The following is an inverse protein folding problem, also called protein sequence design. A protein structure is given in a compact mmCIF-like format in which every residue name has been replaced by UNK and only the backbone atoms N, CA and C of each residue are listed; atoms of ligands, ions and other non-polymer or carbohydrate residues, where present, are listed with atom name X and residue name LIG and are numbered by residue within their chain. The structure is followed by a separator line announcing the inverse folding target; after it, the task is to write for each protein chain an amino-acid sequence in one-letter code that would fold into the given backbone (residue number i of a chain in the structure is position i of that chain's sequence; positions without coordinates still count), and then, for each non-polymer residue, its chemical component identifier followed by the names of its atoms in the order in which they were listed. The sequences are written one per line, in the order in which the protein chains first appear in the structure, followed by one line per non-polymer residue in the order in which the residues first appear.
data_IF_277490838641
#
_entry.id   IF_277490838641
#
_cell.length_a   1.000
_cell.length_b   1.000
_cell.length_c   1.000
_cell.angle_alpha   90.00
_cell.angle_beta   90.00
_cell.angle_gamma   90.00
#
_symmetry.space_group_name_H-M   'P 1'
#
loop_
_entity.id
_entity.type
_entity.pdbx_description
1 polymer ?
#
# COMPACT_ATOMS: atom_id res chain seq x y z
N UNK A 1 -54.21 -14.74 8.76
CA UNK A 1 -53.25 -15.10 8.30
C UNK A 1 -52.53 -13.44 8.46
N UNK A 2 -51.50 -13.14 9.33
CA UNK A 2 -50.90 -12.28 9.27
C UNK A 2 -49.28 -12.41 8.42
N UNK A 3 -49.77 -11.21 7.46
CA UNK A 3 -48.39 -10.92 6.70
C UNK A 3 -47.00 -10.51 7.04
N UNK A 4 -46.47 -11.47 7.01
CA UNK A 4 -44.98 -11.65 7.48
C UNK A 4 -44.54 -9.76 6.63
N UNK A 5 -44.21 -8.46 7.00
CA UNK A 5 -43.84 -7.88 6.50
C UNK A 5 -42.38 -8.44 6.77
N UNK A 6 -41.62 -8.44 4.97
CA UNK A 6 -40.18 -8.46 4.61
C UNK A 6 -39.70 -7.12 5.10
N UNK A 7 -38.79 -6.77 6.36
CA UNK A 7 -37.99 -5.80 6.59
C UNK A 7 -36.80 -5.94 5.88
N UNK A 8 -37.32 -5.38 4.62
CA UNK A 8 -36.26 -4.51 3.57
C UNK A 8 -34.91 -3.90 4.53
N UNK A 9 -34.24 -4.83 4.76
CA UNK A 9 -32.43 -4.27 5.33
C UNK A 9 -31.89 -3.36 4.06
N UNK A 10 -32.43 -2.15 3.51
CA UNK A 10 -31.76 -1.16 3.03
C UNK A 10 -30.53 -1.27 3.09
N UNK A 11 -29.89 -2.14 2.51
CA UNK A 11 -28.12 -2.15 2.35
C UNK A 11 -27.67 -0.91 2.22
N UNK A 12 -27.17 0.00 2.90
CA UNK A 12 -26.64 1.19 2.64
C UNK A 12 -25.64 1.37 1.49
N UNK A 13 -25.90 1.77 0.28
CA UNK A 13 -24.86 1.61 -1.04
C UNK A 13 -23.65 1.89 -0.67
N UNK A 14 -23.07 2.47 0.43
CA UNK A 14 -21.71 2.58 1.15
C UNK A 14 -21.19 0.87 1.23
N UNK A 15 -22.21 0.40 2.02
CA UNK A 15 -22.02 -0.79 2.62
C UNK A 15 -22.09 -1.98 1.51
N UNK A 16 -22.54 -1.92 0.18
CA UNK A 16 -22.91 -2.42 -1.05
C UNK A 16 -21.29 -2.05 -1.54
N UNK A 17 -21.08 -1.02 -1.74
CA UNK A 17 -19.97 -1.12 -2.49
C UNK A 17 -18.20 -1.13 -1.40
N UNK A 18 -18.47 -1.08 -0.57
CA UNK A 18 -17.49 -1.82 0.22
C UNK A 18 -17.19 -3.28 0.57
N UNK A 19 -18.41 -3.87 0.33
CA UNK A 19 -18.18 -5.62 -0.09
C UNK A 19 -18.05 -5.98 -1.22
N UNK A 20 -17.60 -5.26 -2.38
CA UNK A 20 -16.99 -5.17 -3.67
C UNK A 20 -15.81 -5.46 -3.40
N UNK A 21 -15.12 -6.28 -3.88
CA UNK A 21 -13.75 -6.98 -4.15
C UNK A 21 -12.61 -5.53 -5.09
N UNK A 22 -13.36 -4.76 -5.83
CA UNK A 22 -12.69 -4.06 -6.22
C UNK A 22 -12.57 -2.65 -5.32
N UNK A 23 -13.65 -2.30 -4.16
CA UNK A 23 -13.64 -1.00 -3.51
C UNK A 23 -12.49 -1.00 -3.28
N UNK A 24 -11.67 -1.33 -2.63
CA UNK A 24 -10.14 -0.89 -2.23
C UNK A 24 -9.41 -0.50 -3.14
N UNK A 25 -9.60 -0.94 -4.45
CA UNK A 25 -8.65 0.00 -5.88
C UNK A 25 -9.51 0.79 -6.29
N UNK A 26 -10.77 1.33 -6.00
CA UNK A 26 -11.28 2.36 -6.50
C UNK A 26 -10.90 3.34 -5.54
N UNK A 27 -10.93 2.98 -4.03
CA UNK A 27 -10.41 4.10 -2.91
C UNK A 27 -8.78 4.40 -2.95
N UNK A 28 -8.24 3.84 -3.64
CA UNK A 28 -6.72 3.61 -3.78
C UNK A 28 -6.76 5.02 -4.87
N UNK A 29 -6.64 4.70 -5.61
CA UNK A 29 -6.66 5.74 -6.78
C UNK A 29 -7.26 6.77 -6.92
N UNK A 30 -8.96 7.08 -5.95
CA UNK A 30 -9.28 8.39 -5.58
C UNK A 30 -8.32 9.06 -4.88
N UNK A 31 -7.61 8.31 -3.72
CA UNK A 31 -6.82 8.99 -2.86
C UNK A 31 -5.66 9.43 -3.59
N UNK A 32 -5.00 8.79 -4.74
CA UNK A 32 -3.49 8.92 -5.47
C UNK A 32 -3.87 10.50 -6.40
N UNK A 33 -5.02 10.24 -6.98
CA UNK A 33 -5.91 11.53 -7.68
C UNK A 33 -5.57 12.96 -7.01
N UNK A 34 -7.05 12.47 -5.80
CA UNK A 34 -6.65 13.37 -4.41
C UNK A 34 -5.51 14.23 -4.17
N UNK A 35 -3.92 13.34 -3.82
CA UNK A 35 -2.84 13.84 -3.65
C UNK A 35 -2.29 14.79 -4.82
N UNK A 36 -2.56 14.07 -6.21
CA UNK A 36 -2.27 15.19 -7.07
C UNK A 36 -2.48 16.26 -7.46
N UNK A 37 -4.15 16.29 -7.09
CA UNK A 37 -4.51 17.25 -7.11
C UNK A 37 -4.33 18.71 -5.99
N UNK A 38 -3.78 18.06 -4.93
CA UNK A 38 -3.42 19.11 -3.48
C UNK A 38 -2.17 19.54 -4.16
N UNK A 39 -1.10 18.55 -4.70
CA UNK A 39 0.41 18.68 -4.61
C UNK A 39 0.43 19.90 -5.72
N UNK A 40 -0.66 20.12 -6.57
CA UNK A 40 -0.64 20.75 -8.21
C UNK A 40 -1.14 22.06 -7.78
N UNK A 41 -1.94 21.75 -6.37
CA UNK A 41 -2.74 23.62 -6.39
C UNK A 41 -2.25 24.88 -5.52
N UNK A 42 -2.34 25.82 -6.50
CA UNK A 42 -0.98 26.99 -5.97
C UNK A 42 -1.51 27.49 -4.75
N UNK A 43 -2.67 27.22 -4.18
CA UNK A 43 -3.01 27.71 -2.68
C UNK A 43 -2.56 26.47 -1.80
N UNK A 44 -2.58 25.26 -1.85
CA UNK A 44 -2.52 24.57 -1.01
C UNK A 44 -1.45 23.59 -0.59
N UNK A 45 -0.62 23.44 -2.10
CA UNK A 45 0.66 22.78 -2.43
C UNK A 45 1.75 23.45 -1.38
N UNK A 46 2.09 24.11 -0.93
CA UNK A 46 2.89 24.74 -0.12
C UNK A 46 2.66 24.23 1.66
N UNK A 47 1.57 24.64 1.47
CA UNK A 47 0.96 24.12 3.12
C UNK A 47 0.91 22.46 3.17
N UNK A 48 0.83 22.03 2.25
CA UNK A 48 1.05 20.69 2.13
C UNK A 48 2.28 19.62 2.57
N UNK A 49 3.54 20.31 1.53
CA UNK A 49 4.63 19.97 1.61
C UNK A 49 5.61 20.69 2.62
N UNK A 50 5.38 21.94 3.53
CA UNK A 50 5.68 22.18 4.68
C UNK A 50 5.04 21.43 5.87
N UNK A 51 4.06 20.98 5.94
CA UNK A 51 3.32 19.86 6.89
C UNK A 51 4.03 18.70 6.86
N UNK A 52 4.09 17.90 5.51
CA UNK A 52 5.33 16.52 5.10
C UNK A 52 6.55 16.34 5.40
N UNK A 53 6.90 17.69 5.17
CA UNK A 53 8.53 17.81 5.86
C UNK A 53 8.93 18.84 7.05
N UNK A 54 7.87 18.64 7.86
CA UNK A 54 7.84 19.27 9.34
C UNK A 54 8.46 18.56 10.15
N UNK A 55 10.46 18.18 10.78
CA UNK A 55 10.55 17.97 11.61
C UNK A 55 10.01 17.05 12.64
N UNK A 56 9.86 16.20 13.38
CA UNK A 56 9.27 15.58 14.38
C UNK A 56 10.48 14.81 15.24
N UNK A 57 10.46 15.27 16.38
CA UNK A 57 11.36 15.03 17.68
C UNK A 57 12.28 14.91 17.33
N UNK A 58 13.44 14.79 18.50
CA UNK A 58 15.08 15.06 18.25
C UNK A 58 15.74 13.84 17.63
N UNK A 59 16.47 14.44 17.25
CA UNK A 59 17.27 13.35 16.41
C UNK A 59 17.73 12.07 17.62
N UNK A 60 17.59 10.94 16.77
CA UNK A 60 17.76 9.78 18.05
C UNK A 60 19.20 9.11 17.50
N UNK A 61 19.65 9.68 16.18
CA UNK A 61 21.35 9.39 16.20
C UNK A 61 22.04 10.45 14.92
N UNK A 62 23.15 10.91 14.96
CA UNK A 62 23.20 11.60 14.05
C UNK A 62 23.35 10.78 12.67
N UNK A 63 23.60 9.49 12.83
CA UNK A 63 23.27 8.41 11.56
C UNK A 63 21.89 8.56 10.92
N UNK A 64 21.02 9.07 11.22
CA UNK A 64 19.54 8.33 10.80
C UNK A 64 18.86 9.59 10.05
N UNK A 65 19.63 11.00 10.20
CA UNK A 65 19.12 12.18 10.22
C UNK A 65 17.74 12.95 11.10
N UNK A 66 17.24 14.24 10.41
CA UNK A 66 15.68 14.39 11.33
C UNK A 66 15.01 13.51 10.83
N UNK A 67 13.49 13.22 11.32
CA UNK A 67 12.65 12.04 11.54
C UNK A 67 11.08 13.18 11.11
N UNK A 68 10.95 13.41 9.78
CA UNK A 68 9.92 14.27 9.30
C UNK A 68 8.35 13.45 9.32
N UNK A 69 7.51 14.45 9.29
CA UNK A 69 5.72 13.60 9.08
C UNK A 69 6.30 12.79 8.09
N UNK A 70 6.49 13.03 6.53
CA UNK A 70 6.28 12.15 5.80
C UNK A 70 7.23 10.75 6.39
N UNK A 71 8.18 11.10 6.60
CA UNK A 71 8.69 9.62 7.11
C UNK A 71 8.35 8.72 8.48
N UNK A 72 7.89 9.17 9.37
CA UNK A 72 6.78 8.59 10.35
C UNK A 72 5.71 7.91 9.74
N UNK A 73 4.61 8.51 8.60
CA UNK A 73 3.60 8.36 8.56
C UNK A 73 3.56 7.27 7.54
N UNK A 74 4.87 7.22 6.33
CA UNK A 74 5.43 6.00 5.74
C UNK A 74 5.61 4.67 6.87
N UNK A 75 7.19 4.60 7.73
CA UNK A 75 6.85 3.73 8.40
C UNK A 75 5.61 2.66 8.88
N UNK A 76 5.21 3.82 9.83
CA UNK A 76 4.06 3.33 10.68
C UNK A 76 3.30 2.58 8.97
N UNK A 77 2.48 3.18 8.29
CA UNK A 77 2.23 2.72 7.46
C UNK A 77 2.26 1.21 6.90
N UNK A 78 3.49 1.52 6.35
CA UNK A 78 4.01 0.31 5.92
C UNK A 78 4.03 -0.88 7.01
N UNK A 79 4.30 -0.40 8.15
CA UNK A 79 4.83 -1.76 9.22
C UNK A 79 3.73 -2.35 9.42
N UNK A 80 2.09 -1.33 9.19
CA UNK A 80 1.03 -1.88 9.51
C UNK A 80 0.45 -3.02 7.62
N UNK A 81 0.64 -2.02 7.04
CA UNK A 81 0.69 -3.63 6.08
C UNK A 81 1.44 -4.31 6.01
N UNK A 82 2.88 -4.42 6.15
CA UNK A 82 3.73 -5.73 5.97
C UNK A 82 2.80 -6.57 7.22
N UNK A 83 2.95 -6.02 8.02
CA UNK A 83 1.93 -7.11 9.24
C UNK A 83 0.85 -8.00 8.63
N UNK A 84 -0.20 -7.12 8.01
CA UNK A 84 -1.04 -8.14 7.21
C UNK A 84 -0.77 -8.97 6.04
N UNK A 85 0.12 -8.12 5.23
CA UNK A 85 1.02 -9.03 4.06
C UNK A 85 1.58 -10.35 5.02
N UNK A 86 2.22 -10.01 5.88
CA UNK A 86 2.92 -11.50 6.47
C UNK A 86 1.97 -11.94 7.45
N UNK A 87 0.56 -12.04 7.57
CA UNK A 87 0.13 -12.70 8.56
C UNK A 87 -0.99 -13.54 7.42
N UNK A 88 -1.16 -12.91 5.81
CA UNK A 88 -1.54 -13.78 5.03
C UNK A 88 -0.56 -14.28 4.36
N UNK A 89 0.15 -14.23 4.23
CA UNK A 89 1.49 -15.58 3.76
C UNK A 89 1.56 -16.14 4.95
N UNK A 90 1.45 -16.18 5.84
CA UNK A 90 1.93 -16.65 6.70
C UNK A 90 0.50 -18.07 6.88
N UNK A 91 -0.35 -17.81 6.56
CA UNK A 91 -2.10 -18.10 6.48
C UNK A 91 -1.53 -19.16 5.08
N UNK A 92 -1.34 -19.08 4.03
CA UNK A 92 -1.08 -19.79 3.08
C UNK A 92 0.03 -20.55 3.00
N UNK A 93 1.17 -20.40 3.70
CA UNK A 93 2.15 -21.41 4.26
C UNK A 93 1.91 -22.26 4.84
N UNK A 94 0.91 -22.05 6.13
CA UNK A 94 0.29 -22.96 6.88
C UNK A 94 -0.57 -23.80 5.96
N UNK A 95 -2.06 -23.52 5.79
CA UNK A 95 -3.13 -23.93 5.52
C UNK A 95 -3.25 -23.73 3.61
N UNK A 96 -2.49 -23.11 3.13
CA UNK A 96 -2.89 -22.64 1.88
C UNK A 96 -2.26 -23.08 0.82
N UNK A 97 -2.27 -22.55 -0.11
CA UNK A 97 -1.43 -23.42 -2.16
C UNK A 97 -0.10 -23.12 -1.85
N UNK A 98 0.75 -22.40 -0.90
CA UNK A 98 2.50 -22.29 -0.36
C UNK A 98 2.39 -23.58 0.77
N UNK A 99 1.68 -24.96 0.96
CA UNK A 99 2.00 -25.68 1.91
C UNK A 99 2.90 -26.68 1.40
N UNK A 100 2.48 -27.02 0.40
CA UNK A 100 3.54 -28.26 -0.44
C UNK A 100 5.21 -27.32 -0.90
N UNK A 101 6.10 -28.05 -1.08
CA UNK A 101 6.91 -27.90 -1.68
C UNK A 101 7.43 -27.89 -3.06
N UNK A 102 5.85 -28.68 -3.84
CA UNK A 102 6.10 -28.49 -5.33
C UNK A 102 5.32 -27.12 -5.77
N UNK A 103 4.35 -26.82 -4.74
CA UNK A 103 3.86 -25.63 -5.17
C UNK A 103 4.33 -24.84 -5.05
N UNK A 104 5.12 -24.07 -3.84
CA UNK A 104 6.02 -23.41 -3.67
C UNK A 104 7.19 -22.65 -4.53
N UNK A 105 7.53 -23.90 -5.33
CA UNK A 105 8.95 -23.60 -6.23
C UNK A 105 8.42 -22.86 -7.21
N UNK A 106 7.29 -22.38 -7.96
CA UNK A 106 6.86 -21.92 -8.83
C UNK A 106 6.20 -19.83 -8.68
N UNK A 107 5.94 -19.95 -7.44
CA UNK A 107 5.77 -18.40 -7.26
C UNK A 107 6.88 -17.75 -6.63
N UNK A 108 7.53 -18.92 -6.28
CA UNK A 108 9.02 -17.88 -5.99
C UNK A 108 9.98 -17.75 -6.80
N UNK A 109 10.33 -18.67 -7.93
CA UNK A 109 10.94 -18.18 -8.93
C UNK A 109 10.39 -16.96 -9.87
N UNK A 110 8.86 -16.95 -9.76
CA UNK A 110 8.23 -16.12 -10.76
C UNK A 110 8.86 -14.46 -9.69
N UNK A 111 8.80 -14.43 -8.57
CA UNK A 111 8.50 -13.63 -8.46
C UNK A 111 9.93 -12.93 -7.88
N UNK A 112 10.73 -14.24 -7.65
CA UNK A 112 12.07 -13.43 -7.99
C UNK A 112 13.14 -13.13 -9.51
N UNK A 113 12.07 -13.40 -10.18
CA UNK A 113 12.17 -13.06 -11.82
C UNK A 113 11.37 -11.61 -11.88
N UNK A 114 10.49 -11.84 -11.55
CA UNK A 114 9.59 -10.42 -11.49
C UNK A 114 10.29 -8.87 -10.46
N UNK A 115 11.29 -9.16 -9.65
CA UNK A 115 11.94 -8.61 -8.90
C UNK A 115 13.21 -8.35 -10.01
N UNK A 116 13.93 -9.32 -10.33
CA UNK A 116 15.52 -9.36 -10.68
C UNK A 116 15.44 -8.62 -12.34
N UNK A 117 14.60 -8.94 -12.88
CA UNK A 117 14.47 -8.76 -14.16
C UNK A 117 13.94 -6.97 -14.87
N UNK A 118 13.02 -6.43 -13.65
CA UNK A 118 13.47 -5.13 -13.66
C UNK A 118 14.40 -4.25 -12.79
N UNK A 119 15.25 -4.97 -12.09
CA UNK A 119 16.07 -4.25 -11.39
C UNK A 119 17.88 -4.10 -12.44
N UNK A 120 17.55 -5.40 -13.13
CA UNK A 120 18.84 -5.72 -13.91
C UNK A 120 18.69 -4.55 -15.84
N UNK A 121 17.30 -4.33 -15.98
CA UNK A 121 16.61 -3.60 -17.33
C UNK A 121 17.22 -1.93 -16.18
N UNK A 122 16.67 -2.22 -15.25
CA UNK A 122 17.25 -0.87 -14.90
C UNK A 122 18.78 -0.27 -14.93
N UNK A 123 19.34 -0.98 -14.30
CA UNK A 123 21.08 -0.70 -14.41
C UNK A 123 21.47 -1.02 -15.43
N UNK A 124 21.00 -1.60 -16.46
CA UNK A 124 21.68 -1.58 -18.04
C UNK A 124 21.12 -0.03 -18.51
N UNK A 125 20.46 0.33 -18.47
CA UNK A 125 19.81 1.43 -18.88
C UNK A 125 20.35 2.37 -17.97
N UNK A 126 20.28 2.74 -17.18
CA UNK A 126 20.13 4.08 -16.03
C UNK A 126 21.60 3.92 -14.96
N UNK A 127 22.14 2.70 -14.38
CA UNK A 127 22.62 2.51 -13.71
C UNK A 127 24.20 2.59 -14.24
N UNK A 128 24.70 2.02 -15.75
CA UNK A 128 26.00 2.32 -16.32
C UNK A 128 25.93 4.27 -16.93
N UNK A 129 26.88 4.45 -15.71
CA UNK A 129 26.91 6.24 -15.82
C UNK A 129 27.84 6.81 -16.72
N UNK A 130 27.50 6.42 -17.97
CA UNK A 130 27.85 7.43 -19.10
C UNK A 130 27.09 8.39 -19.37
N UNK A 131 26.81 9.56 -18.20
CA UNK A 131 26.56 10.69 -18.59
C UNK A 131 27.30 11.66 -17.47
#
# INVERSE_FOLDING_TARGET
MPLGECVVKRSSALRAFLNREAAGGTVLIAAAALAMIVANWPGLSQGYFVLLDLETGPVISPKYGPMTVYLWINDALMAVFFLFVGLEIKREFVDGELSSWADRRLPMVAAAAGMAVPALVYLALAGTGLA
#
